data_IF_612222728394
#
_entry.id   IF_612222728394
#
_cell.length_a   1.000
_cell.length_b   1.000
_cell.length_c   1.000
_cell.angle_alpha   90.00
_cell.angle_beta   90.00
_cell.angle_gamma   90.00
#
_symmetry.space_group_name_H-M   'P 1'
#
loop_
_entity.id
_entity.type
_entity.pdbx_description
1 polymer ?
#
# COMPACT_ATOMS: atom_id res chain seq x y z
N UNK A 1 5.93 -22.67 11.51
CA UNK A 1 6.56 -23.06 10.24
C UNK A 1 7.15 -24.41 10.73
N UNK A 2 8.33 -24.04 12.00
CA UNK A 2 9.14 -24.84 12.16
C UNK A 2 9.40 -26.65 11.80
N UNK A 3 7.92 -26.81 11.72
CA UNK A 3 7.24 -28.39 11.83
C UNK A 3 6.37 -28.27 10.89
N UNK A 4 6.18 -27.73 10.05
CA UNK A 4 5.36 -28.16 9.19
C UNK A 4 5.83 -29.09 7.56
N UNK A 5 5.55 -30.03 7.05
CA UNK A 5 6.21 -30.46 6.51
C UNK A 5 5.24 -31.07 4.94
N UNK A 6 4.33 -29.90 4.83
CA UNK A 6 3.64 -29.60 3.55
C UNK A 6 4.95 -28.43 2.73
N UNK A 7 4.72 -29.17 1.35
CA UNK A 7 5.29 -27.52 0.67
C UNK A 7 4.42 -26.71 -0.14
N UNK A 8 5.22 -25.51 0.42
CA UNK A 8 4.14 -23.93 0.17
C UNK A 8 4.97 -22.99 -0.77
N UNK A 9 4.60 -22.11 -1.07
CA UNK A 9 4.97 -20.85 -1.93
C UNK A 9 4.46 -20.14 -1.92
N UNK A 10 5.58 -18.64 -1.74
CA UNK A 10 4.75 -17.55 -1.89
C UNK A 10 4.18 -16.97 -3.38
N UNK A 11 3.40 -16.66 -3.76
CA UNK A 11 2.39 -16.39 -4.90
C UNK A 11 2.57 -14.95 -4.76
N UNK A 12 2.52 -14.13 -6.09
CA UNK A 12 2.29 -12.50 -6.14
C UNK A 12 0.76 -12.47 -6.75
N UNK A 13 0.27 -11.74 -6.42
CA UNK A 13 -1.17 -11.26 -7.07
C UNK A 13 -1.26 -10.93 -8.65
N UNK A 14 -2.15 -11.87 -9.57
CA UNK A 14 -2.31 -11.93 -10.68
C UNK A 14 -2.44 -10.80 -11.64
N UNK A 15 -1.67 -10.18 -12.45
CA UNK A 15 -1.46 -9.39 -13.01
C UNK A 15 -3.29 -9.13 -13.36
N UNK A 16 -3.99 -7.98 -13.19
CA UNK A 16 -5.14 -7.18 -13.90
C UNK A 16 -5.62 -7.72 -15.15
N UNK A 17 -4.89 -7.62 -16.30
CA UNK A 17 -4.73 -7.98 -17.21
C UNK A 17 -3.14 -8.32 -18.26
N UNK A 18 -3.40 -8.87 -19.48
CA UNK A 18 -1.90 -8.69 -19.98
C UNK A 18 -1.37 -7.83 -20.40
N UNK A 19 -2.08 -6.63 -20.43
CA UNK A 19 -1.06 -5.41 -20.51
C UNK A 19 -0.56 -4.74 -19.37
N UNK A 20 -0.73 -5.59 -18.57
CA UNK A 20 0.28 -5.41 -17.16
C UNK A 20 1.50 -5.93 -17.27
N UNK A 21 2.46 -5.11 -17.30
CA UNK A 21 4.01 -5.45 -18.06
C UNK A 21 4.67 -6.27 -15.86
N UNK A 22 4.39 -5.69 -15.05
CA UNK A 22 4.92 -5.89 -13.97
C UNK A 22 3.89 -6.53 -12.68
N UNK A 23 3.84 -7.78 -12.00
CA UNK A 23 3.01 -8.06 -10.99
C UNK A 23 3.16 -6.53 -10.14
N UNK A 24 2.18 -6.46 -9.28
CA UNK A 24 1.68 -5.10 -8.69
C UNK A 24 0.76 -6.03 -7.11
N UNK A 25 1.25 -5.31 -6.16
CA UNK A 25 0.80 -5.84 -4.48
C UNK A 25 0.05 -4.35 -4.11
N UNK A 26 -0.61 -4.31 -3.43
CA UNK A 26 -0.98 -3.40 -2.41
C UNK A 26 -0.11 -3.84 -1.07
N UNK A 27 0.11 -2.60 -0.66
CA UNK A 27 0.82 -2.65 0.78
C UNK A 27 -0.05 -2.70 1.64
N UNK A 28 0.28 -3.48 2.62
CA UNK A 28 -0.91 -3.95 3.96
C UNK A 28 -1.52 -2.60 4.57
N UNK A 29 -2.86 -2.53 5.04
CA UNK A 29 -2.92 -1.15 5.43
C UNK A 29 -2.94 -0.55 6.79
N UNK A 30 -1.25 -0.59 6.86
CA UNK A 30 -0.29 -0.91 8.12
C UNK A 30 0.56 0.05 7.80
N UNK A 31 0.00 1.75 7.37
CA UNK A 31 0.18 2.23 7.02
C UNK A 31 1.87 3.12 7.68
N UNK A 32 2.66 3.20 7.93
CA UNK A 32 3.47 4.08 8.65
C UNK A 32 3.51 5.25 8.77
N UNK A 33 2.83 6.17 8.72
CA UNK A 33 2.63 7.69 8.65
C UNK A 33 3.42 8.48 9.88
N UNK A 34 4.18 9.70 9.43
CA UNK A 34 4.74 10.47 10.48
C UNK A 34 3.86 11.91 10.23
N UNK A 35 3.15 12.06 11.05
CA UNK A 35 2.27 13.65 10.68
C UNK A 35 3.35 14.91 11.37
N UNK A 36 3.22 15.96 11.31
CA UNK A 36 4.23 17.27 11.39
C UNK A 36 3.19 17.85 11.69
N UNK A 37 2.74 18.23 13.20
CA UNK A 37 1.59 19.46 13.90
C UNK A 37 1.96 20.88 12.90
N UNK A 38 0.64 21.10 12.56
CA UNK A 38 0.85 22.48 11.45
C UNK A 38 1.60 23.82 12.47
N UNK A 39 1.27 23.88 13.76
CA UNK A 39 1.77 24.67 14.64
C UNK A 39 3.28 24.50 15.19
N UNK A 40 3.50 23.48 14.65
CA UNK A 40 5.36 23.17 15.04
C UNK A 40 6.00 24.47 14.29
N UNK A 41 6.97 24.54 14.28
CA UNK A 41 7.48 26.02 13.70
C UNK A 41 9.03 25.75 13.18
N UNK A 42 9.77 24.81 14.32
CA UNK A 42 10.95 24.13 13.64
C UNK A 42 11.10 22.87 12.72
N UNK A 43 10.69 23.28 11.87
CA UNK A 43 10.53 22.04 10.53
C UNK A 43 11.97 22.03 10.30
N UNK A 44 12.81 22.56 10.20
CA UNK A 44 14.35 22.09 9.84
C UNK A 44 14.66 20.85 10.96
N UNK A 45 14.57 20.78 12.14
CA UNK A 45 14.73 19.77 12.80
C UNK A 45 13.94 18.50 12.78
N UNK A 46 12.89 18.82 12.26
CA UNK A 46 11.67 18.24 12.62
C UNK A 46 12.21 17.10 11.22
N UNK A 47 12.30 17.99 9.77
CA UNK A 47 12.59 16.69 8.75
C UNK A 47 13.99 16.19 9.27
N UNK A 48 15.17 16.91 9.94
CA UNK A 48 16.41 15.85 10.21
C UNK A 48 15.60 14.67 10.58
N UNK A 49 15.42 14.59 11.38
CA UNK A 49 15.05 14.17 12.61
C UNK A 49 14.74 12.59 11.79
N UNK A 50 13.49 13.12 11.11
CA UNK A 50 12.86 12.07 10.13
C UNK A 50 13.72 11.53 9.22
N UNK A 51 14.17 12.49 8.27
CA UNK A 51 15.10 11.96 7.39
C UNK A 51 16.21 11.02 8.25
N UNK A 52 16.75 10.88 9.32
CA UNK A 52 17.72 10.76 9.84
C UNK A 52 17.14 9.23 10.10
N UNK A 53 15.95 9.27 10.64
CA UNK A 53 15.09 7.78 11.17
C UNK A 53 14.96 6.83 9.83
N UNK A 54 14.75 7.48 8.52
CA UNK A 54 14.43 6.91 7.34
C UNK A 54 15.08 6.04 6.79
N UNK A 55 16.59 6.81 7.12
CA UNK A 55 17.54 6.39 6.51
C UNK A 55 18.44 5.11 7.30
N UNK A 56 18.27 5.19 9.09
CA UNK A 56 18.29 4.18 9.69
C UNK A 56 17.75 2.95 9.51
N UNK A 57 16.45 3.08 9.29
CA UNK A 57 15.66 1.83 9.10
C UNK A 57 15.81 1.39 7.76
N UNK A 58 16.26 2.13 6.98
CA UNK A 58 16.64 1.40 5.33
C UNK A 58 18.00 1.14 5.82
N UNK A 59 18.61 1.63 6.51
CA UNK A 59 20.19 0.49 6.53
C UNK A 59 19.93 -0.24 7.57
N UNK A 60 19.47 -0.29 8.95
CA UNK A 60 19.20 -1.58 9.91
C UNK A 60 18.24 -2.48 9.82
N UNK A 61 17.16 -2.15 9.72
CA UNK A 61 15.94 -2.60 9.76
C UNK A 61 15.35 -3.40 8.37
N UNK A 62 15.75 -2.59 7.25
CA UNK A 62 15.47 -3.30 6.35
C UNK A 62 16.21 -4.85 5.93
N UNK A 63 17.14 -5.23 5.67
CA UNK A 63 18.24 -5.69 5.65
C UNK A 63 17.45 -7.03 6.89
N UNK A 64 17.42 -6.74 8.00
CA UNK A 64 17.10 -7.67 9.30
C UNK A 64 16.17 -8.50 9.36
N UNK A 65 15.15 -7.54 7.99
CA UNK A 65 13.93 -8.14 8.14
C UNK A 65 13.27 -9.19 6.57
N UNK A 66 14.39 -8.33 5.55
CA UNK A 66 14.05 -8.58 4.34
C UNK A 66 15.01 -9.62 3.60
N UNK A 67 16.48 -9.94 4.46
CA UNK A 67 18.03 -10.43 3.70
C UNK A 67 17.94 -11.60 4.86
N UNK A 68 17.99 -11.27 6.35
CA UNK A 68 18.18 -12.23 7.38
C UNK A 68 16.75 -13.09 7.46
N UNK A 69 16.01 -12.47 8.10
CA UNK A 69 14.35 -12.84 8.05
C UNK A 69 13.77 -13.91 7.37
N UNK A 70 13.33 -12.84 5.87
CA UNK A 70 12.97 -13.41 4.63
C UNK A 70 13.73 -14.38 4.23
N UNK A 71 14.59 -13.81 3.59
CA UNK A 71 15.18 -14.68 2.49
C UNK A 71 16.85 -15.65 3.49
N UNK A 72 16.76 -15.29 4.58
CA UNK A 72 17.64 -16.64 4.42
C UNK A 72 17.39 -18.04 5.93
N UNK A 73 16.30 -16.79 6.66
CA UNK A 73 16.21 -17.79 7.70
C UNK A 73 14.30 -18.41 7.53
N UNK A 74 13.77 -18.02 6.80
CA UNK A 74 12.76 -18.43 6.55
C UNK A 74 12.22 -18.81 5.27
N UNK A 75 13.67 -18.29 3.96
CA UNK A 75 13.60 -19.50 2.86
C UNK A 75 13.53 -21.17 3.31
N UNK A 76 12.72 -21.39 1.72
CA UNK A 76 12.49 -22.45 1.46
C UNK A 76 13.43 -23.37 1.01
N UNK A 77 13.29 -22.14 -1.03
CA UNK A 77 13.81 -22.85 -2.00
C UNK A 77 14.15 -21.63 -2.71
N UNK A 78 15.08 -21.41 -3.81
CA UNK A 78 15.57 -20.27 -4.74
C UNK A 78 14.77 -19.42 -4.91
N UNK A 79 13.44 -20.37 -5.21
CA UNK A 79 12.14 -19.41 -5.82
C UNK A 79 11.13 -18.30 -5.20
N UNK A 80 11.64 -18.70 -3.67
CA UNK A 80 11.02 -17.73 -2.68
C UNK A 80 11.43 -16.69 -2.85
N UNK A 81 13.03 -16.41 -3.06
CA UNK A 81 13.35 -15.13 -2.74
C UNK A 81 13.11 -14.06 -4.45
N UNK A 82 12.88 -14.93 -5.52
CA UNK A 82 12.40 -14.68 -6.90
C UNK A 82 10.88 -13.76 -6.44
N UNK A 83 10.06 -14.52 -5.64
CA UNK A 83 8.63 -14.41 -5.78
C UNK A 83 8.95 -12.93 -4.69
N UNK A 84 9.50 -13.34 -3.31
CA UNK A 84 9.72 -12.10 -2.69
C UNK A 84 10.57 -11.02 -3.54
N UNK A 85 11.03 -11.06 -4.27
CA UNK A 85 11.63 -10.04 -4.97
C UNK A 85 10.46 -8.93 -5.98
N UNK A 86 9.89 -10.29 -6.27
CA UNK A 86 8.49 -9.79 -7.62
C UNK A 86 7.64 -8.64 -6.45
N UNK A 87 7.47 -8.86 -5.51
CA UNK A 87 6.06 -8.65 -4.42
C UNK A 87 6.88 -6.87 -3.54
N UNK A 88 8.50 -7.19 -3.44
CA UNK A 88 8.44 -6.12 -3.21
C UNK A 88 8.62 -4.96 -4.20
N UNK A 89 9.46 -5.55 -5.24
CA UNK A 89 9.41 -4.30 -6.66
C UNK A 89 8.21 -4.04 -6.84
N UNK A 90 7.19 -4.62 -6.80
CA UNK A 90 6.06 -4.55 -7.08
C UNK A 90 4.95 -3.86 -6.19
N UNK A 91 5.52 -3.35 -5.69
CA UNK A 91 4.70 -2.69 -3.52
C UNK A 91 3.71 -1.80 -4.45
N UNK A 92 2.56 -1.09 -4.16
CA UNK A 92 2.20 -0.09 -4.43
C UNK A 92 1.39 0.44 -3.42
N UNK A 93 1.25 1.97 -3.17
CA UNK A 93 0.76 2.74 -2.13
C UNK A 93 -0.45 2.81 -2.91
N UNK A 94 -1.78 2.37 -2.87
CA UNK A 94 -2.77 2.46 -3.55
C UNK A 94 -3.67 4.23 -3.26
N UNK A 95 -4.42 4.75 -4.57
CA UNK A 95 -4.78 6.30 -3.68
C UNK A 95 -5.74 6.12 -3.40
N UNK A 96 -7.30 5.19 -3.32
CA UNK A 96 -8.28 4.62 -3.11
C UNK A 96 -7.82 4.34 -1.62
N UNK A 97 -7.69 3.61 -1.49
CA UNK A 97 -6.76 3.32 0.12
C UNK A 97 -6.40 4.25 1.11
N UNK A 98 -5.13 5.11 0.13
CA UNK A 98 -4.66 5.95 1.36
C UNK A 98 -5.54 7.21 1.33
N UNK A 99 -6.42 7.52 0.15
CA UNK A 99 -7.67 8.62 0.50
C UNK A 99 -8.95 8.44 0.93
N UNK A 100 -9.21 6.67 1.99
CA UNK A 100 -10.66 6.44 1.73
C UNK A 100 -11.17 7.03 2.13
N UNK A 101 -11.28 8.15 3.66
CA UNK A 101 -12.24 8.79 3.93
C UNK A 101 -12.55 10.04 3.24
N UNK A 102 -11.52 10.38 2.27
CA UNK A 102 -12.36 11.17 1.39
C UNK A 102 -12.56 10.95 -0.27
N UNK A 103 -12.64 9.52 -0.28
CA UNK A 103 -13.21 8.98 -1.57
C UNK A 103 -14.18 7.78 -1.41
N UNK A 104 -15.11 8.40 -0.21
CA UNK A 104 -16.39 7.76 0.13
C UNK A 104 -15.97 6.19 0.75
N UNK A 105 -14.90 5.88 0.56
CA UNK A 105 -14.56 4.80 1.03
C UNK A 105 -14.72 3.80 0.12
N UNK A 106 -14.46 3.91 -1.23
CA UNK A 106 -13.96 3.11 -2.18
C UNK A 106 -13.39 2.37 -1.83
N UNK A 107 -12.58 1.96 -1.24
CA UNK A 107 -11.87 0.49 -0.60
C UNK A 107 -12.68 -0.23 -0.37
N UNK A 108 -13.75 0.11 0.62
CA UNK A 108 -14.55 -0.88 1.37
C UNK A 108 -15.84 -1.07 0.62
N UNK A 109 -16.01 -0.75 -0.54
CA UNK A 109 -17.47 -0.69 -1.03
C UNK A 109 -17.84 -2.24 -2.00
N UNK A 110 -16.63 -2.84 -2.64
CA UNK A 110 -16.92 -4.36 -2.28
C UNK A 110 -17.36 -5.02 -1.30
N UNK A 111 -16.63 -4.33 0.23
CA UNK A 111 -16.66 -5.96 1.39
C UNK A 111 -18.77 -5.20 1.14
N UNK A 112 -18.74 -3.99 1.49
CA UNK A 112 -20.26 -3.52 1.63
C UNK A 112 -20.99 -4.10 1.22
N UNK A 113 -21.00 -4.32 -0.41
CA UNK A 113 -22.15 -4.79 -1.59
C UNK A 113 -22.03 -6.38 -0.96
N UNK A 114 -20.82 -6.77 -1.09
CA UNK A 114 -20.67 -8.50 -0.68
C UNK A 114 -21.62 -8.58 1.10
N UNK A 115 -21.56 -7.81 1.77
CA UNK A 115 -22.14 -8.04 3.24
C UNK A 115 -23.62 -7.32 3.13
N UNK A 116 -23.96 -6.76 2.00
CA UNK A 116 -25.63 -6.33 1.62
C UNK A 116 -26.15 -7.91 0.94
N UNK A 117 -25.15 -8.85 0.40
CA UNK A 117 -25.43 -10.06 -0.47
C UNK A 117 -26.54 -9.58 -1.74
N UNK A 118 -26.79 -8.23 -2.04
CA UNK A 118 -27.05 -7.79 -3.48
C UNK A 118 -26.54 -7.92 -4.36
N UNK A 119 -26.78 -8.35 -5.76
CA UNK A 119 -26.13 -8.45 -7.21
C UNK A 119 -25.87 -6.75 -7.51
N UNK A 120 -25.55 -6.19 -6.91
CA UNK A 120 -25.18 -4.70 -7.29
C UNK A 120 -24.17 -3.94 -7.67
N UNK A 121 -22.95 -4.72 -7.66
CA UNK A 121 -21.96 -3.96 -8.11
C UNK A 121 -21.69 -3.17 -9.21
N UNK A 122 -21.97 -3.80 -10.17
CA UNK A 122 -21.92 -2.55 -11.69
C UNK A 122 -22.84 -1.37 -11.28
N UNK A 123 -24.03 -1.55 -11.21
CA UNK A 123 -24.90 -0.26 -10.64
C UNK A 123 -24.31 0.41 -9.90
N UNK A 124 -23.88 -0.11 -8.55
CA UNK A 124 -23.55 0.97 -7.45
C UNK A 124 -22.06 1.94 -8.19
N UNK A 125 -21.11 1.27 -9.04
CA UNK A 125 -20.32 1.80 -8.88
C UNK A 125 -20.13 2.92 -10.27
N UNK A 126 -21.06 2.70 -10.80
CA UNK A 126 -22.03 3.33 -12.11
C UNK A 126 -22.29 4.68 -11.40
N UNK A 127 -23.19 4.63 -10.94
CA UNK A 127 -23.83 5.70 -10.24
C UNK A 127 -23.08 6.99 -9.33
N UNK A 128 -21.94 6.20 -8.73
CA UNK A 128 -21.08 7.35 -7.78
C UNK A 128 -19.76 7.33 -8.78
N UNK A 129 -19.35 7.48 -10.31
CA UNK A 129 -18.25 7.35 -10.58
C UNK A 129 -17.95 8.75 -10.71
N UNK A 130 -18.71 9.70 -11.46
CA UNK A 130 -18.87 10.73 -11.75
C UNK A 130 -18.48 11.64 -10.08
N UNK A 131 -19.08 11.09 -8.92
CA UNK A 131 -19.20 11.82 -7.74
C UNK A 131 -17.46 11.45 -7.37
N UNK A 132 -17.34 9.89 -7.46
CA UNK A 132 -15.49 9.82 -7.20
C UNK A 132 -14.26 10.67 -7.88
N UNK A 133 -15.11 10.81 -9.00
CA UNK A 133 -13.87 11.93 -10.13
C UNK A 133 -13.83 13.07 -9.72
N UNK A 134 -14.88 13.56 -9.05
CA UNK A 134 -15.19 15.19 -8.43
C UNK A 134 -13.89 15.10 -7.01
N UNK A 135 -14.28 13.97 -6.40
CA UNK A 135 -13.37 14.30 -4.70
C UNK A 135 -12.07 13.51 -5.30
N UNK A 136 -11.40 13.04 -6.15
CA UNK A 136 -10.14 13.04 -6.80
C UNK A 136 -9.74 14.26 -6.90
N UNK A 137 -10.34 15.16 -7.98
CA UNK A 137 -9.92 15.88 -9.00
C UNK A 137 -9.87 17.50 -7.51
N UNK A 138 -10.62 17.03 -6.60
CA UNK A 138 -10.60 18.18 -5.50
C UNK A 138 -9.35 17.80 -4.62
N UNK A 139 -9.03 16.51 -4.31
CA UNK A 139 -7.61 16.10 -3.57
C UNK A 139 -6.65 16.54 -4.60
N UNK A 140 -6.66 16.08 -5.75
CA UNK A 140 -5.36 16.43 -6.41
C UNK A 140 -5.55 18.16 -6.06
N UNK A 141 -6.33 19.16 -6.48
CA UNK A 141 -5.87 20.48 -6.60
C UNK A 141 -5.63 20.77 -5.23
N UNK A 142 -5.66 20.14 -4.37
CA UNK A 142 -5.58 20.50 -2.80
C UNK A 142 -3.87 20.59 -2.68
N UNK A 143 -3.49 18.75 -3.47
CA UNK A 143 -2.02 19.18 -2.56
C UNK A 143 -1.08 19.96 -4.04
N UNK A 144 -1.50 20.24 -5.22
CA UNK A 144 -1.04 20.91 -6.10
C UNK A 144 -0.99 22.18 -5.65
N UNK A 145 -1.89 23.10 -4.97
CA UNK A 145 -2.25 24.39 -4.20
C UNK A 145 -1.08 24.69 -3.27
N UNK A 146 -0.40 23.60 -3.08
CA UNK A 146 0.31 23.52 -2.10
C UNK A 146 -0.34 24.37 -0.77
N UNK A 147 -1.61 24.00 -0.14
CA UNK A 147 -2.18 23.80 0.72
C UNK A 147 -1.53 22.49 1.75
N UNK A 148 -0.33 22.60 2.16
CA UNK A 148 0.41 21.99 3.78
C UNK A 148 -0.51 23.43 4.64
N UNK A 149 -1.50 23.08 4.73
CA UNK A 149 -2.15 24.22 6.01
C UNK A 149 -1.29 23.36 6.97
#
# INVERSE_FOLDING_TARGET
>A
MRNMRDDYTILPYPKFNEDQKEYLTGMMDNYMVIGIPISERDTDFVSLVTEALNYEAERILYPAYYDDALQNKYRRDDETIEMLNILMNGRTADFGTLFQNNLDNISCWFRWIVASKENTSASYVAERKDYIEMLTAAIVTKYREGALG
#
